data_IF_040520489969
#
_entry.id   IF_040520489969
#
_cell.length_a   1.000
_cell.length_b   1.000
_cell.length_c   1.000
_cell.angle_alpha   90.00
_cell.angle_beta   90.00
_cell.angle_gamma   90.00
#
_symmetry.space_group_name_H-M   'P 1'
#
loop_
_entity.id
_entity.type
_entity.pdbx_description
1 polymer ?
#
# COMPACT_ATOMS: atom_id res chain seq x y z
N UNK A 1 -18.52 -13.28 23.54
CA UNK A 1 -17.81 -14.37 23.85
C UNK A 1 -16.70 -14.11 22.86
N UNK A 2 -15.58 -14.39 22.36
CA UNK A 2 -14.41 -14.33 21.23
C UNK A 2 -15.55 -15.36 20.27
N UNK A 3 -14.93 -14.81 19.53
CA UNK A 3 -15.40 -15.64 18.06
C UNK A 3 -14.58 -16.91 17.44
N UNK A 4 -15.06 -17.90 17.99
CA UNK A 4 -14.71 -18.92 17.63
C UNK A 4 -14.26 -19.83 16.23
N UNK A 5 -13.55 -19.85 15.87
CA UNK A 5 -12.03 -19.98 14.43
C UNK A 5 -12.39 -21.41 14.28
N UNK A 6 -12.51 -22.38 15.68
CA UNK A 6 -12.53 -24.03 14.95
C UNK A 6 -13.40 -24.51 13.82
N UNK A 7 -12.57 -25.37 13.07
CA UNK A 7 -13.69 -25.98 12.26
C UNK A 7 -12.25 -26.73 10.81
N UNK A 8 -12.97 -26.80 9.96
CA UNK A 8 -12.03 -27.56 8.75
C UNK A 8 -12.82 -26.44 7.12
N UNK A 9 -11.49 -25.99 6.51
CA UNK A 9 -12.30 -24.56 5.46
C UNK A 9 -11.35 -25.04 4.62
N UNK A 10 -12.02 -25.08 3.48
CA UNK A 10 -11.75 -25.49 1.80
C UNK A 10 -11.76 -23.90 1.31
N UNK A 11 -10.51 -23.93 0.66
CA UNK A 11 -10.53 -22.55 -0.38
C UNK A 11 -11.94 -22.42 -1.73
N UNK A 12 -12.25 -20.94 -1.44
CA UNK A 12 -13.43 -20.78 -2.32
C UNK A 12 -13.14 -19.96 -3.07
N UNK A 13 -12.02 -18.81 -2.71
CA UNK A 13 -11.34 -17.66 -4.11
C UNK A 13 -9.69 -17.67 -3.40
N UNK A 14 -8.93 -17.28 -4.36
CA UNK A 14 -8.08 -16.68 -4.05
C UNK A 14 -7.48 -15.59 -5.09
N UNK A 15 -7.65 -14.35 -4.42
CA UNK A 15 -7.33 -13.47 -5.11
C UNK A 15 -5.50 -12.48 -4.99
N UNK A 16 -4.92 -12.10 -5.63
CA UNK A 16 -3.66 -11.29 -6.15
C UNK A 16 -2.00 -12.58 -4.92
N UNK A 17 -2.48 -13.35 -5.20
CA UNK A 17 -1.96 -14.48 -4.33
C UNK A 17 -0.49 -14.56 -5.10
N UNK A 18 -0.60 -14.32 -6.21
CA UNK A 18 1.18 -13.96 -7.25
C UNK A 18 1.67 -12.97 -6.58
N UNK A 19 0.79 -11.91 -6.57
CA UNK A 19 1.75 -10.51 -6.24
C UNK A 19 2.12 -10.36 -4.57
N UNK A 20 1.50 -11.09 -3.97
CA UNK A 20 1.82 -11.60 -3.24
C UNK A 20 3.47 -12.51 -2.59
N UNK A 21 3.44 -13.34 -3.31
CA UNK A 21 4.27 -14.14 -3.53
C UNK A 21 5.58 -13.53 -4.21
N UNK A 22 5.48 -12.71 -5.47
CA UNK A 22 6.48 -11.95 -5.64
C UNK A 22 7.11 -11.08 -4.74
N UNK A 23 6.28 -10.15 -4.24
CA UNK A 23 6.74 -9.30 -2.91
C UNK A 23 7.59 -9.97 -1.99
N UNK A 24 7.48 -10.92 -1.74
CA UNK A 24 8.25 -12.62 -0.84
C UNK A 24 9.40 -12.69 -1.68
N UNK A 25 9.44 -12.43 -2.27
CA UNK A 25 11.05 -13.14 -3.67
C UNK A 25 10.52 -14.34 -3.86
N UNK A 26 9.70 -15.14 -3.59
CA UNK A 26 9.70 -16.61 -4.30
C UNK A 26 9.49 -16.63 -5.97
N UNK A 27 10.39 -17.86 -6.41
CA UNK A 27 10.56 -17.94 -7.69
C UNK A 27 9.73 -18.21 -8.78
N UNK A 28 9.60 -18.03 -9.90
CA UNK A 28 8.20 -18.03 -10.56
C UNK A 28 8.14 -19.38 -10.64
N UNK A 29 8.81 -20.49 -10.72
CA UNK A 29 8.95 -21.83 -10.71
C UNK A 29 7.36 -22.37 -9.56
N UNK A 30 7.80 -22.01 -8.57
CA UNK A 30 7.49 -22.22 -6.85
C UNK A 30 5.88 -21.65 -7.34
N UNK A 31 6.05 -20.10 -7.36
CA UNK A 31 4.57 -19.21 -7.80
C UNK A 31 4.20 -20.12 -8.56
N UNK A 32 4.40 -20.85 -9.88
CA UNK A 32 3.82 -21.40 -11.15
C UNK A 32 2.94 -22.68 -10.07
N UNK A 33 3.19 -23.31 -9.08
CA UNK A 33 3.18 -24.22 -8.36
C UNK A 33 1.58 -23.84 -7.70
N UNK A 34 2.26 -23.40 -6.82
CA UNK A 34 1.57 -22.50 -5.59
C UNK A 34 0.24 -21.94 -6.02
N UNK A 35 0.07 -21.45 -7.07
CA UNK A 35 -0.58 -20.55 -7.96
C UNK A 35 -2.45 -21.81 -8.17
N UNK A 36 -1.83 -23.39 -8.51
CA UNK A 36 -2.99 -24.29 -8.82
C UNK A 36 -2.70 -25.33 -7.48
N UNK A 37 -2.56 -24.91 -6.35
CA UNK A 37 -3.25 -25.35 -5.26
C UNK A 37 -4.28 -25.28 -4.59
N UNK A 38 -4.95 -25.90 -3.66
CA UNK A 38 -6.25 -25.34 -3.62
C UNK A 38 -6.03 -26.03 -2.00
N UNK A 39 -5.45 -24.88 -1.55
CA UNK A 39 -5.29 -25.37 0.53
C UNK A 39 -6.57 -25.64 0.92
N UNK A 40 -6.47 -26.72 1.74
CA UNK A 40 -7.42 -26.91 3.17
C UNK A 40 -6.77 -26.33 4.23
N UNK A 41 -7.60 -25.71 5.07
CA UNK A 41 -7.06 -24.72 6.49
C UNK A 41 -7.84 -25.55 7.50
N UNK A 42 -7.15 -26.22 8.36
CA UNK A 42 -7.99 -26.49 9.86
C UNK A 42 -7.61 -26.00 10.90
N UNK A 43 -8.75 -25.21 11.83
CA UNK A 43 -8.64 -23.94 12.85
C UNK A 43 -8.30 -24.95 14.27
N UNK A 44 -7.82 -25.23 15.27
CA UNK A 44 -8.26 -25.62 16.69
C UNK A 44 -7.61 -24.57 17.85
N UNK A 45 -9.15 -23.82 18.44
CA UNK A 45 -8.45 -23.09 18.81
C UNK A 45 -9.42 -23.65 20.62
N UNK A 46 -8.46 -23.68 21.52
CA UNK A 46 -8.09 -23.88 23.04
C UNK A 46 -8.25 -22.81 23.61
N UNK A 47 -9.09 -21.70 24.17
CA UNK A 47 -8.80 -20.59 24.65
C UNK A 47 -8.14 -20.02 23.96
N UNK A 48 -6.84 -19.41 24.56
CA UNK A 48 -6.28 -18.39 24.04
C UNK A 48 -5.19 -19.13 22.93
N UNK A 49 -5.14 -20.47 23.01
CA UNK A 49 -4.02 -20.97 22.32
C UNK A 49 -4.80 -21.78 20.85
N UNK A 50 -3.61 -21.53 19.55
CA UNK A 50 -4.66 -21.67 18.11
C UNK A 50 -3.11 -22.82 17.64
N UNK A 51 -4.11 -23.43 17.02
CA UNK A 51 -3.33 -24.63 16.07
C UNK A 51 -3.88 -24.36 14.46
N UNK A 52 -2.94 -23.49 13.68
CA UNK A 52 -3.49 -23.46 12.29
C UNK A 52 -2.83 -24.61 11.43
N UNK A 53 -3.31 -25.48 10.84
CA UNK A 53 -2.63 -25.72 9.57
C UNK A 53 -3.16 -25.74 8.89
N UNK A 54 -2.32 -25.50 7.19
CA UNK A 54 -2.65 -25.14 5.99
C UNK A 54 -2.18 -26.35 5.17
N UNK A 55 -2.81 -27.32 4.50
CA UNK A 55 -2.69 -28.50 3.92
C UNK A 55 -2.78 -28.05 2.26
N UNK A 56 -1.86 -28.63 1.75
CA UNK A 56 -1.83 -28.78 0.01
C UNK A 56 -1.44 -30.07 -0.28
N UNK A 57 -1.31 -30.23 -1.52
CA UNK A 57 -1.21 -31.54 -2.34
C UNK A 57 0.93 -31.42 -2.19
N UNK A 58 1.25 -30.66 -1.98
CA UNK A 58 2.66 -30.06 -2.21
C UNK A 58 3.48 -29.80 -1.41
N UNK A 59 2.91 -28.86 -0.18
CA UNK A 59 3.83 -28.72 1.35
C UNK A 59 2.62 -28.20 2.23
N UNK A 60 2.31 -28.67 3.16
CA UNK A 60 1.79 -28.56 4.41
C UNK A 60 2.48 -27.22 5.38
N UNK A 61 1.69 -26.18 6.08
CA UNK A 61 2.76 -25.63 6.80
C UNK A 61 1.52 -25.41 8.46
N UNK A 62 1.88 -25.30 9.65
CA UNK A 62 1.46 -25.29 10.56
C UNK A 62 2.06 -24.24 11.60
N UNK A 63 0.99 -23.51 11.88
CA UNK A 63 1.79 -22.47 12.89
C UNK A 63 0.42 -22.53 14.58
N UNK A 64 1.32 -22.45 15.87
CA UNK A 64 1.14 -22.62 16.76
C UNK A 64 1.54 -21.33 17.77
N UNK A 65 0.41 -20.81 18.08
CA UNK A 65 0.76 -19.27 18.92
C UNK A 65 -0.08 -19.72 19.99
N UNK A 66 0.01 -18.52 20.70
CA UNK A 66 -0.93 -17.90 22.51
C UNK A 66 -1.12 -16.65 21.62
N UNK A 67 -2.47 -16.18 22.10
CA UNK A 67 -2.91 -15.06 21.64
C UNK A 67 -1.94 -13.56 22.32
N UNK A 68 -1.06 -13.29 22.15
CA UNK A 68 -0.24 -11.83 23.03
C UNK A 68 1.05 -12.31 23.09
N UNK A 69 1.26 -13.59 23.26
CA UNK A 69 2.82 -14.48 22.58
C UNK A 69 3.56 -13.90 21.65
N UNK A 70 5.05 -13.31 21.54
CA UNK A 70 4.94 -13.39 20.62
C UNK A 70 6.40 -14.48 20.20
N UNK A 71 6.43 -14.95 19.12
CA UNK A 71 7.27 -16.25 19.45
C UNK A 71 8.07 -16.29 17.99
N UNK A 72 9.48 -16.72 18.20
CA UNK A 72 10.36 -16.77 16.98
C UNK A 72 10.10 -17.67 15.72
N UNK A 73 9.26 -17.44 14.50
CA UNK A 73 8.72 -18.10 13.63
C UNK A 73 9.75 -18.13 12.35
N UNK A 74 10.02 -19.32 11.98
CA UNK A 74 10.92 -19.60 10.52
C UNK A 74 9.97 -20.23 9.71
N UNK A 75 9.56 -19.75 8.39
CA UNK A 75 8.42 -19.63 7.41
C UNK A 75 8.84 -20.19 6.28
N UNK A 76 9.73 -21.57 7.05
CA UNK A 76 10.12 -22.58 6.50
C UNK A 76 9.23 -23.12 5.07
N UNK A 77 9.65 -23.31 4.21
CA UNK A 77 8.54 -23.93 2.71
C UNK A 77 7.62 -22.68 2.25
N UNK A 78 7.62 -21.64 2.55
CA UNK A 78 7.30 -20.45 1.90
C UNK A 78 8.92 -19.55 1.51
N UNK A 79 9.14 -18.78 2.14
CA UNK A 79 9.60 -17.73 1.47
C UNK A 79 11.52 -17.92 2.68
N UNK A 80 11.48 -18.80 3.57
CA UNK A 80 12.42 -19.33 4.97
C UNK A 80 13.14 -18.22 5.22
N UNK A 81 12.26 -17.22 6.06
CA UNK A 81 12.95 -16.14 6.51
C UNK A 81 12.46 -16.43 7.98
N UNK A 82 12.99 -15.65 9.06
CA UNK A 82 12.53 -15.66 10.65
C UNK A 82 11.81 -14.31 10.83
N UNK A 83 10.98 -14.54 11.36
CA UNK A 83 10.52 -13.83 11.77
C UNK A 83 10.07 -13.94 13.55
N UNK A 84 9.56 -12.37 14.08
CA UNK A 84 9.13 -12.56 15.31
C UNK A 84 7.80 -12.47 15.08
N UNK A 85 6.62 -13.18 15.57
CA UNK A 85 5.24 -13.13 14.71
C UNK A 85 4.66 -13.01 16.46
N UNK A 86 3.55 -12.05 16.38
CA UNK A 86 2.52 -12.01 17.36
C UNK A 86 1.02 -12.16 16.57
N UNK A 87 0.67 -12.59 17.61
CA UNK A 87 -0.57 -12.75 17.55
C UNK A 87 -1.81 -11.95 18.23
N UNK A 88 -2.85 -11.27 17.84
CA UNK A 88 -3.66 -10.10 19.04
C UNK A 88 -5.15 -10.32 18.37
N UNK A 89 -5.90 -9.66 19.12
CA UNK A 89 -7.37 -9.79 19.00
C UNK A 89 -7.42 -8.63 18.82
N UNK A 90 -8.35 -8.16 17.55
CA UNK A 90 -8.62 -6.51 17.38
C UNK A 90 -10.66 -7.09 16.81
N UNK A 91 -11.38 -6.52 17.73
CA UNK A 91 -12.50 -6.76 17.97
C UNK A 91 -12.18 -8.35 17.74
N UNK A 92 -12.92 -8.58 16.96
CA UNK A 92 -13.93 -10.27 16.69
C UNK A 92 -12.67 -10.83 15.11
N UNK A 93 -11.70 -9.92 14.77
CA UNK A 93 -10.30 -10.41 14.13
C UNK A 93 -8.95 -10.99 14.93
N UNK A 94 -8.59 -11.87 14.14
CA UNK A 94 -7.15 -12.13 14.54
C UNK A 94 -6.24 -11.65 13.68
N UNK A 95 -5.37 -10.68 14.29
CA UNK A 95 -4.23 -9.68 13.51
C UNK A 95 -2.79 -10.30 14.27
N UNK A 96 -2.11 -10.80 13.15
CA UNK A 96 -0.78 -11.23 13.00
C UNK A 96 0.51 -10.36 12.39
N UNK A 97 1.21 -9.96 13.52
CA UNK A 97 2.31 -9.26 12.77
C UNK A 97 3.40 -9.90 12.79
N UNK A 98 3.91 -10.06 11.60
CA UNK A 98 5.46 -10.84 11.48
C UNK A 98 6.66 -9.94 11.37
N UNK A 99 6.83 -9.48 12.36
CA UNK A 99 8.49 -8.43 12.05
C UNK A 99 10.05 -9.19 11.44
N UNK A 100 10.22 -8.87 10.75
CA UNK A 100 11.50 -9.51 10.22
C UNK A 100 11.90 -8.82 8.84
N UNK A 101 13.08 -9.29 8.42
CA UNK A 101 13.37 -8.23 6.58
C UNK A 101 12.60 -7.96 6.05
N UNK A 102 11.30 -8.30 5.78
CA UNK A 102 9.93 -7.32 5.08
C UNK A 102 9.21 -6.89 5.97
N UNK A 103 9.20 -5.54 5.42
CA UNK A 103 8.60 -4.97 6.53
C UNK A 103 6.89 -4.95 6.30
N UNK A 104 5.73 -4.98 7.31
CA UNK A 104 4.58 -4.28 7.13
C UNK A 104 4.08 -5.78 7.07
N UNK A 105 4.60 -6.95 6.66
CA UNK A 105 4.43 -8.73 7.35
C UNK A 105 3.08 -8.96 8.11
N UNK A 106 2.14 -9.91 7.65
CA UNK A 106 1.38 -9.64 8.66
C UNK A 106 0.25 -10.51 7.94
N UNK A 107 -0.92 -10.87 8.77
CA UNK A 107 -1.69 -11.55 7.94
C UNK A 107 -3.34 -11.36 8.90
N UNK A 108 -4.90 -10.92 8.59
CA UNK A 108 -5.47 -11.03 9.90
C UNK A 108 -7.03 -12.19 8.77
N UNK A 109 -7.45 -12.66 10.07
CA UNK A 109 -8.23 -13.91 10.19
C UNK A 109 -9.59 -12.59 10.47
N UNK A 110 -10.47 -13.39 9.94
CA UNK A 110 -12.26 -12.66 10.44
C UNK A 110 -13.21 -13.57 9.28
N UNK A 111 -14.75 -13.92 10.35
CA UNK A 111 -15.52 -15.58 9.91
C UNK A 111 -16.47 -13.37 9.61
N UNK A 112 -16.93 -14.37 8.45
CA UNK A 112 -18.53 -13.48 8.03
C UNK A 112 -19.29 -14.47 7.94
N UNK A 113 -20.68 -14.90 8.54
CA UNK A 113 -21.29 -15.83 8.03
C UNK A 113 -20.40 -17.68 8.61
N UNK A 114 -20.47 -18.31 7.21
CA UNK A 114 -20.20 -19.78 7.07
C UNK A 114 -18.57 -19.38 5.85
N UNK A 115 -17.78 -18.21 6.10
CA UNK A 115 -16.56 -17.99 4.83
C UNK A 115 -15.81 -17.27 5.97
N UNK A 116 -14.40 -18.08 6.24
CA UNK A 116 -13.36 -17.79 6.97
C UNK A 116 -12.38 -16.78 5.56
N UNK A 117 -12.63 -15.45 6.02
CA UNK A 117 -11.58 -14.68 5.46
C UNK A 117 -10.31 -14.65 5.74
N UNK A 118 -9.22 -14.31 5.09
CA UNK A 118 -7.39 -14.05 5.39
C UNK A 118 -7.39 -13.33 4.38
N UNK A 119 -6.99 -11.81 4.66
CA UNK A 119 -6.09 -11.16 4.06
C UNK A 119 -4.53 -11.32 4.12
N UNK A 120 -3.81 -11.82 3.81
CA UNK A 120 -2.10 -11.44 3.48
C UNK A 120 -1.56 -10.53 3.36
N UNK A 121 -1.04 -9.83 4.34
CA UNK A 121 -0.40 -8.56 3.84
C UNK A 121 1.18 -7.92 4.02
N UNK A 122 1.38 -7.83 2.95
CA UNK A 122 3.10 -7.67 3.14
C UNK A 122 3.27 -6.31 2.49
N UNK A 123 4.14 -5.08 2.65
CA UNK A 123 4.67 -3.96 2.21
C UNK A 123 3.60 -3.58 0.65
N UNK A 124 3.41 -2.33 0.90
CA UNK A 124 2.76 -1.83 -0.28
C UNK A 124 0.68 -1.84 0.05
N UNK A 125 0.68 -3.09 0.63
CA UNK A 125 -1.14 -2.98 0.03
C UNK A 125 -2.01 -1.79 0.74
N UNK A 126 -1.53 -1.35 1.94
CA UNK A 126 -2.46 -0.20 2.72
C UNK A 126 -2.06 1.11 2.26
N UNK A 127 -0.52 1.55 2.10
CA UNK A 127 -0.13 2.38 1.72
C UNK A 127 -0.68 2.49 0.40
N UNK A 128 -0.53 1.41 -0.24
CA UNK A 128 -1.23 1.71 -2.26
C UNK A 128 -2.48 1.66 -2.51
N UNK A 129 -3.40 1.11 -1.28
CA UNK A 129 -5.10 1.24 -0.97
C UNK A 129 -4.81 2.56 -0.90
N UNK A 130 -4.63 3.22 -0.06
CA UNK A 130 -4.66 4.24 0.28
C UNK A 130 -4.63 5.51 -0.54
N UNK A 131 -3.33 5.00 -1.41
CA UNK A 131 -2.99 5.90 -2.35
C UNK A 131 -4.05 6.01 -3.49
N UNK A 132 -4.14 4.59 -3.59
CA UNK A 132 -5.37 4.66 -4.60
C UNK A 132 -6.37 5.14 -4.97
N UNK A 133 -6.87 4.85 -3.24
CA UNK A 133 -8.53 5.40 -2.52
C UNK A 133 -8.47 6.91 -3.29
N UNK A 134 -6.88 7.87 -2.71
CA UNK A 134 -7.05 9.08 -2.76
C UNK A 134 -7.06 9.73 -4.10
N UNK A 135 -6.11 8.70 -4.83
CA UNK A 135 -6.32 9.04 -6.94
C UNK A 135 -7.79 8.55 -7.03
N UNK A 136 -8.43 7.22 -6.98
CA UNK A 136 -10.03 7.27 -7.23
C UNK A 136 -10.99 8.92 -6.47
N UNK A 137 -10.78 8.94 -5.13
CA UNK A 137 -11.59 10.46 -4.97
C UNK A 137 -11.28 11.51 -5.69
N UNK A 138 -10.07 12.17 -6.12
CA UNK A 138 -9.72 13.06 -6.81
C UNK A 138 -10.19 12.72 -8.63
N UNK A 139 -10.41 11.70 -8.90
CA UNK A 139 -10.92 11.29 -10.95
C UNK A 139 -11.94 11.31 -10.32
N UNK A 140 -13.02 11.13 -9.32
CA UNK A 140 -14.18 10.52 -8.98
C UNK A 140 -14.86 12.27 -8.87
N UNK A 141 -13.91 13.28 -8.16
CA UNK A 141 -14.49 14.96 -8.47
C UNK A 141 -14.10 15.54 -9.95
N UNK A 142 -13.51 15.26 -10.68
CA UNK A 142 -12.82 15.51 -11.83
C UNK A 142 -13.96 15.10 -12.94
N UNK A 143 -14.06 13.60 -13.03
CA UNK A 143 -15.06 13.13 -14.00
C UNK A 143 -16.42 13.79 -13.53
N UNK A 144 -17.01 13.85 -12.09
CA UNK A 144 -17.99 14.22 -11.51
C UNK A 144 -18.34 16.30 -12.13
N UNK A 145 -17.30 17.35 -12.27
CA UNK A 145 -17.21 18.07 -12.70
C UNK A 145 -17.36 18.41 -14.52
N UNK A 146 -16.31 17.33 -14.60
CA UNK A 146 -16.33 17.32 -16.29
C UNK A 146 -18.13 16.78 -16.80
N UNK A 147 -18.94 15.77 -16.17
CA UNK A 147 -19.65 15.52 -16.35
C UNK A 147 -21.18 16.60 -16.15
N UNK A 148 -20.49 17.50 -15.36
CA UNK A 148 -21.87 18.40 -15.08
C UNK A 148 -21.92 19.34 -16.11
N UNK A 149 -20.54 19.81 -17.05
CA UNK A 149 -20.41 20.73 -18.11
C UNK A 149 -20.62 20.37 -19.27
N UNK A 150 -20.71 19.03 -19.23
CA UNK A 150 -21.27 18.66 -20.78
C UNK A 150 -22.55 17.48 -20.43
N UNK A 151 -23.18 17.96 -19.40
CA UNK A 151 -24.24 17.15 -18.97
C UNK A 151 -24.56 16.06 -19.64
N UNK A 152 -23.48 15.05 -19.08
CA UNK A 152 -23.50 13.81 -19.30
C UNK A 152 -22.58 12.90 -17.97
N UNK A 153 -22.92 12.38 -17.55
CA UNK A 153 -22.75 11.73 -15.70
C UNK A 153 -22.11 10.84 -16.02
N UNK A 154 -20.43 10.47 -15.69
CA UNK A 154 -19.71 9.34 -16.02
C UNK A 154 -20.47 7.76 -14.87
N UNK A 155 -20.20 6.89 -15.55
CA UNK A 155 -20.49 5.64 -15.01
C UNK A 155 -19.55 5.15 -13.92
N UNK A 156 -20.07 4.47 -12.91
CA UNK A 156 -18.76 3.95 -11.61
C UNK A 156 -17.66 3.19 -12.04
N UNK A 157 -18.43 2.23 -13.50
CA UNK A 157 -16.53 1.81 -14.22
C UNK A 157 -15.92 2.54 -15.17
N UNK A 158 -16.71 3.67 -15.59
CA UNK A 158 -15.82 4.39 -16.32
C UNK A 158 -14.68 5.18 -14.80
N UNK A 159 -15.36 5.68 -14.12
CA UNK A 159 -14.58 6.04 -12.59
C UNK A 159 -13.62 5.16 -12.47
N UNK A 160 -13.76 4.19 -12.31
CA UNK A 160 -12.74 3.12 -11.94
C UNK A 160 -11.82 2.64 -12.80
N UNK A 161 -12.03 2.75 -14.26
CA UNK A 161 -10.98 2.22 -15.41
C UNK A 161 -9.92 3.41 -15.21
N UNK A 162 -10.55 5.00 -15.69
CA UNK A 162 -9.81 5.98 -15.19
C UNK A 162 -8.62 5.81 -14.25
N UNK A 163 -9.48 5.60 -12.92
CA UNK A 163 -8.70 5.64 -11.90
C UNK A 163 -7.70 5.02 -11.77
N UNK A 164 -7.83 3.34 -12.08
CA UNK A 164 -6.79 2.24 -12.55
C UNK A 164 -5.77 2.78 -13.49
N UNK A 165 -6.42 3.61 -14.55
CA UNK A 165 -5.33 4.14 -15.80
C UNK A 165 -4.24 5.40 -15.12
N UNK A 166 -4.81 6.03 -14.66
CA UNK A 166 -3.89 6.88 -13.78
C UNK A 166 -3.17 6.41 -12.69
N UNK A 167 -3.46 5.84 -12.18
CA UNK A 167 -2.77 4.94 -10.90
C UNK A 167 -1.60 4.20 -11.40
N UNK A 168 -1.64 3.64 -12.73
CA UNK A 168 -1.08 2.16 -13.48
C UNK A 168 0.22 4.10 -13.76
N UNK A 169 -0.25 4.88 -14.48
CA UNK A 169 0.53 5.90 -15.22
C UNK A 169 1.37 6.28 -14.12
N UNK A 170 0.98 6.66 -12.70
CA UNK A 170 1.81 7.48 -11.78
C UNK A 170 3.13 6.37 -11.38
N UNK A 171 2.67 4.84 -11.40
CA UNK A 171 4.26 3.99 -11.25
C UNK A 171 4.91 3.93 -12.37
N UNK A 172 4.61 3.98 -13.20
CA UNK A 172 5.45 4.24 -14.61
C UNK A 172 6.35 5.45 -14.68
N UNK A 173 5.61 6.74 -13.72
CA UNK A 173 6.48 8.03 -13.87
C UNK A 173 7.27 7.67 -12.47
N UNK A 174 6.70 7.03 -11.30
CA UNK A 174 7.56 7.18 -10.27
C UNK A 174 8.68 5.93 -10.77
N UNK A 175 8.82 4.85 -11.45
CA UNK A 175 10.19 4.65 -12.16
C UNK A 175 10.87 5.54 -12.85
N UNK A 176 10.63 6.06 -13.41
CA UNK A 176 11.35 7.04 -14.53
C UNK A 176 11.63 8.04 -14.31
N UNK A 177 11.35 8.90 -13.03
CA UNK A 177 11.23 9.90 -12.00
C UNK A 177 13.05 9.10 -11.26
N UNK A 178 12.95 8.17 -10.77
CA UNK A 178 14.31 7.18 -9.91
C UNK A 178 15.26 6.97 -10.74
N UNK A 179 14.88 6.43 -12.02
CA UNK A 179 15.88 6.53 -13.36
C UNK A 179 16.42 7.76 -13.82
N UNK A 180 16.06 9.00 -13.87
CA UNK A 180 16.54 10.03 -14.35
C UNK A 180 17.47 10.59 -13.46
N UNK A 181 17.06 10.99 -12.27
CA UNK A 181 17.77 11.37 -11.12
C UNK A 181 18.65 10.29 -10.85
N UNK A 182 19.03 9.18 -11.13
CA UNK A 182 19.86 8.30 -10.87
C UNK A 182 21.23 8.21 -11.90
N UNK A 183 20.66 8.33 -13.44
CA UNK A 183 21.30 8.93 -14.13
C UNK A 183 21.99 9.91 -14.61
N UNK A 184 21.57 11.18 -13.44
CA UNK A 184 21.90 12.59 -13.35
C UNK A 184 23.16 12.42 -12.15
N UNK A 185 23.28 10.45 -11.31
CA UNK A 185 24.07 10.67 -10.58
C UNK A 185 23.52 11.55 -9.26
N UNK A 186 22.44 12.04 -9.04
CA UNK A 186 21.65 12.51 -7.96
C UNK A 186 20.61 11.11 -7.19
N UNK A 187 20.47 10.99 -6.06
CA UNK A 187 19.29 10.29 -4.84
C UNK A 187 18.16 11.04 -4.59
N UNK A 188 17.81 12.36 -5.11
CA UNK A 188 17.01 12.81 -4.89
C UNK A 188 16.17 13.36 -5.84
N UNK A 189 15.28 12.91 -6.41
CA UNK A 189 14.59 13.63 -7.52
C UNK A 189 14.20 15.71 -7.85
N UNK A 190 14.45 16.04 -9.02
CA UNK A 190 14.96 17.25 -9.06
C UNK A 190 13.13 18.00 -9.64
N UNK A 191 13.06 19.24 -9.84
CA UNK A 191 11.74 19.59 -10.43
C UNK A 191 11.97 19.39 -11.98
N UNK A 192 13.52 19.44 -12.73
CA UNK A 192 13.90 19.01 -13.93
C UNK A 192 13.20 17.25 -14.27
N UNK A 193 13.87 16.73 -13.52
CA UNK A 193 13.21 15.35 -13.71
C UNK A 193 11.52 15.07 -14.35
N UNK A 194 10.85 15.65 -13.12
CA UNK A 194 9.83 16.17 -13.49
C UNK A 194 8.87 16.59 -14.59
N UNK A 195 9.65 17.75 -14.98
CA UNK A 195 9.31 18.82 -16.14
C UNK A 195 10.19 17.45 -17.66
N UNK A 196 10.90 16.37 -17.28
CA UNK A 196 11.52 15.79 -18.21
C UNK A 196 10.42 14.43 -18.13
N UNK A 197 9.76 14.14 -17.21
CA UNK A 197 8.34 13.01 -17.38
C UNK A 197 7.38 13.41 -18.45
N UNK A 198 7.41 14.69 -18.26
CA UNK A 198 6.18 15.64 -18.87
C UNK A 198 6.25 15.59 -20.10
N UNK A 199 7.69 15.23 -20.75
CA UNK A 199 7.99 15.81 -21.92
C UNK A 199 7.46 15.07 -23.20
N UNK A 200 6.55 13.57 -22.76
CA UNK A 200 5.90 13.24 -24.10
C UNK A 200 4.86 13.58 -24.54
N UNK A 201 3.90 14.42 -23.49
CA UNK A 201 2.80 15.32 -23.80
C UNK A 201 2.82 16.45 -23.68
N UNK A 202 2.57 17.57 -24.74
CA UNK A 202 2.97 18.65 -24.73
C UNK A 202 1.69 19.42 -23.73
N UNK A 203 1.26 19.17 -23.94
CA UNK A 203 -0.10 19.97 -22.95
C UNK A 203 0.21 19.78 -21.20
N UNK A 204 0.68 18.60 -21.35
CA UNK A 204 1.10 18.21 -20.00
C UNK A 204 2.31 18.84 -19.22
N UNK A 205 3.25 18.96 -20.25
CA UNK A 205 4.31 19.99 -20.07
C UNK A 205 4.41 21.05 -20.01
N UNK A 206 3.53 21.87 -20.66
CA UNK A 206 3.23 23.56 -20.72
C UNK A 206 2.38 23.51 -19.18
N UNK A 207 1.56 22.37 -19.03
CA UNK A 207 0.81 22.35 -17.42
C UNK A 207 2.01 22.81 -16.40
N UNK A 208 2.71 21.75 -16.55
CA UNK A 208 3.87 21.24 -15.50
C UNK A 208 4.89 22.66 -15.21
N UNK A 209 5.59 22.91 -16.51
CA UNK A 209 6.41 24.19 -16.81
C UNK A 209 5.70 25.31 -15.81
N UNK A 210 3.91 25.65 -16.18
CA UNK A 210 3.19 27.14 -15.48
C UNK A 210 3.50 26.63 -14.27
N UNK A 211 2.89 25.59 -13.74
CA UNK A 211 3.11 25.30 -12.25
C UNK A 211 3.99 25.29 -11.63
N UNK A 212 5.09 24.77 -12.13
CA UNK A 212 6.64 24.92 -11.38
C UNK A 212 7.06 26.67 -11.15
N UNK A 213 6.60 27.21 -12.28
CA UNK A 213 6.75 28.84 -12.02
C UNK A 213 5.77 29.41 -10.98
N UNK A 214 4.74 29.21 -10.56
CA UNK A 214 4.37 29.78 -9.39
C UNK A 214 4.39 28.89 -8.46
N UNK A 215 4.84 27.91 -8.29
CA UNK A 215 5.17 27.48 -6.89
C UNK A 215 6.44 28.23 -6.90
N UNK A 216 7.43 28.47 -7.63
CA UNK A 216 8.86 28.89 -7.08
C UNK A 216 7.98 30.43 -6.87
N UNK A 217 7.62 31.25 -7.89
CA UNK A 217 6.81 32.31 -7.30
C UNK A 217 6.46 32.43 -5.67
N UNK A 218 5.30 31.43 -5.29
CA UNK A 218 4.97 31.86 -3.94
C UNK A 218 5.80 31.62 -3.32
N UNK A 219 7.05 30.89 -2.92
CA UNK A 219 8.11 30.42 -2.44
C UNK A 219 8.85 31.45 -2.02
N UNK A 220 9.07 32.47 -2.92
CA UNK A 220 9.40 33.88 -3.43
C UNK A 220 8.95 34.93 -2.28
N UNK A 221 7.23 34.71 -2.04
CA UNK A 221 6.96 36.14 -1.52
C UNK A 221 6.42 35.60 -0.40
N UNK A 222 6.55 34.01 -0.15
CA UNK A 222 6.65 33.37 1.54
C UNK A 222 8.13 33.87 2.73
N UNK A 223 9.06 33.94 1.35
CA UNK A 223 10.17 33.90 2.29
C UNK A 223 10.57 35.43 2.71
N UNK A 224 9.75 36.66 1.59
CA UNK A 224 10.11 38.41 1.41
C UNK A 224 9.13 38.10 2.91
N UNK A 225 7.68 37.90 3.22
CA UNK A 225 6.88 37.93 4.06
C UNK A 225 7.64 37.61 5.36
N UNK A 226 8.59 36.58 5.62
CA UNK A 226 9.11 36.38 6.73
C UNK A 226 9.82 37.01 6.87
N UNK A 227 10.67 37.66 6.26
CA UNK A 227 11.73 38.75 6.19
C UNK A 227 11.55 40.29 6.93
N UNK A 228 9.99 40.08 6.33
CA UNK A 228 9.58 41.50 6.62
C UNK A 228 9.25 41.62 8.02
N UNK A 229 8.47 40.41 8.26
CA UNK A 229 7.61 40.27 9.71
C UNK A 229 9.43 40.36 11.08
N UNK A 230 10.57 39.27 10.21
CA UNK A 230 11.54 39.34 11.50
C UNK A 230 11.86 41.10 11.85
N UNK A 231 12.37 41.85 10.25
CA UNK A 231 12.65 43.24 10.36
C UNK A 231 11.90 44.31 10.79
N UNK A 232 10.46 44.35 10.89
CA UNK A 232 9.32 44.71 11.80
C UNK A 232 9.20 44.67 12.85
N UNK A 233 9.97 43.31 13.61
CA UNK A 233 9.99 42.81 15.49
C UNK A 233 11.30 43.34 15.64
N UNK A 234 12.24 43.38 15.06
CA UNK A 234 13.67 44.30 15.29
C UNK A 234 13.28 45.71 15.34
N UNK A 235 12.86 46.22 14.86
CA UNK A 235 12.09 47.82 15.11
C UNK A 235 11.80 48.01 16.43
N UNK A 236 10.57 47.39 16.43
CA UNK A 236 9.51 47.14 17.47
C UNK A 236 10.63 46.88 19.27
N UNK A 237 11.76 46.62 18.93
CA UNK A 237 12.37 46.25 20.35
C UNK A 237 13.29 47.22 19.85
N UNK A 238 14.08 47.98 19.26
CA UNK A 238 14.93 49.14 19.07
C UNK A 238 14.37 50.27 19.25
N UNK A 239 13.14 50.80 19.14
CA UNK A 239 12.20 51.64 19.48
C UNK A 239 12.01 51.86 21.23
N UNK A 240 11.61 50.52 21.80
CA UNK A 240 11.62 50.53 23.16
C UNK A 240 12.27 50.64 24.38
N UNK A 241 13.95 50.90 24.26
CA UNK A 241 15.00 51.05 24.44
C UNK A 241 15.28 52.53 24.71
#
# INVERSE_FOLDING_TARGET
>A
MPVDYSGTWDIVSNVNFEGYMVALGIDFATRKIASMLKPQKVIKQDGDCFTIKTFTTFKNYESLFKIGEEVKEVTKGMDNRTCHTVVNWEDDKLVCVQKGEKKNRGWTHWIHGDELHLNMSLDGDETQQRLKAAVHYTVGCLCQRMGDEHRRPFSRQVVAAITETAFRQCDVFAKDLEAFARHAKRSTVSPDDVKLVARRSTALSVYIHNKSEELIQEQRDLKKKNTGKRKSRDTEEESRE
#
